data_IF_375530064338
#
_entry.id   IF_375530064338
#
_cell.length_a   1.000
_cell.length_b   1.000
_cell.length_c   1.000
_cell.angle_alpha   90.00
_cell.angle_beta   90.00
_cell.angle_gamma   90.00
#
_symmetry.space_group_name_H-M   'P 1'
#
loop_
_entity.id
_entity.type
_entity.pdbx_description
1 polymer ?
#
# COMPACT_ATOMS: atom_id res chain seq x y z
N UNK A 1 -38.04 62.25 -0.74
CA UNK A 1 -37.31 62.07 -1.62
C UNK A 1 -35.88 62.03 -1.30
N UNK A 2 -35.37 60.53 -0.17
CA UNK A 2 -33.90 60.18 0.30
C UNK A 2 -34.16 58.82 1.03
N UNK A 3 -35.54 58.22 0.55
CA UNK A 3 -35.16 56.82 1.26
C UNK A 3 -34.55 55.76 -0.31
N UNK A 4 -35.09 55.84 -1.16
CA UNK A 4 -34.50 55.41 -2.11
C UNK A 4 -33.33 55.64 -2.46
N UNK A 5 -32.24 56.71 -2.55
CA UNK A 5 -30.71 56.93 -2.62
C UNK A 5 -30.31 56.12 -1.60
N UNK A 6 -31.02 56.49 -0.20
CA UNK A 6 -30.06 55.53 0.72
C UNK A 6 -30.01 53.90 0.81
N UNK A 7 -31.56 53.54 0.54
CA UNK A 7 -31.28 52.13 -0.18
C UNK A 7 -30.55 51.70 -1.41
N UNK A 8 -30.58 52.35 -2.28
CA UNK A 8 -29.58 52.33 -3.11
C UNK A 8 -27.84 52.44 -2.83
N UNK A 9 -27.66 53.23 -2.18
CA UNK A 9 -25.77 53.25 -1.66
C UNK A 9 -25.94 52.09 -0.57
N UNK A 10 -26.88 51.85 -0.18
CA UNK A 10 -26.85 50.30 1.14
C UNK A 10 -26.63 48.97 0.03
N UNK A 11 -27.37 49.23 -0.67
CA UNK A 11 -27.56 48.16 -2.17
C UNK A 11 -25.89 48.25 -2.75
N UNK A 12 -25.03 49.20 -3.01
CA UNK A 12 -24.13 49.11 -3.95
C UNK A 12 -22.88 48.42 -3.00
N UNK A 13 -22.74 49.14 -1.29
CA UNK A 13 -22.14 48.93 -0.36
C UNK A 13 -22.36 47.36 -0.38
N UNK A 14 -23.73 46.61 -0.07
CA UNK A 14 -23.84 45.54 0.19
C UNK A 14 -23.06 44.38 -0.96
N UNK A 15 -23.15 44.89 -2.62
CA UNK A 15 -22.42 44.51 -3.58
C UNK A 15 -21.09 44.35 -3.49
N UNK A 16 -20.21 45.79 -3.25
CA UNK A 16 -19.03 45.83 -2.93
C UNK A 16 -18.10 44.27 -1.74
N UNK A 17 -18.90 44.49 -0.68
CA UNK A 17 -18.49 43.77 0.14
C UNK A 17 -18.76 41.72 0.03
N UNK A 18 -19.63 41.66 -0.59
CA UNK A 18 -19.80 40.42 -1.55
C UNK A 18 -19.07 39.68 -2.54
N UNK A 19 -18.49 41.06 -3.40
CA UNK A 19 -17.20 40.95 -4.35
C UNK A 19 -16.05 41.07 -3.68
N UNK A 20 -15.52 41.58 -2.31
CA UNK A 20 -14.72 41.13 -2.01
C UNK A 20 -14.55 39.89 -1.02
N UNK A 21 -15.43 39.61 -0.62
CA UNK A 21 -15.73 38.41 -0.35
C UNK A 21 -15.57 37.21 -1.15
N UNK A 22 -15.71 37.32 -2.32
CA UNK A 22 -15.70 36.49 -3.49
C UNK A 22 -14.35 35.86 -3.96
N UNK A 23 -13.49 37.12 -3.93
CA UNK A 23 -12.37 37.61 -4.39
C UNK A 23 -11.59 36.51 -3.10
N UNK A 24 -12.05 36.64 -2.29
CA UNK A 24 -10.73 36.02 -0.86
C UNK A 24 -11.45 34.42 -1.14
N UNK A 25 -12.53 33.78 -1.20
CA UNK A 25 -12.79 32.93 -1.42
C UNK A 25 -12.21 32.06 -2.98
N UNK A 26 -12.26 32.83 -3.63
CA UNK A 26 -11.44 32.60 -5.00
C UNK A 26 -10.13 32.29 -4.86
N UNK A 27 -9.09 33.31 -4.19
CA UNK A 27 -7.91 33.30 -3.93
C UNK A 27 -7.33 31.96 -2.95
N UNK A 28 -8.46 31.50 -2.03
CA UNK A 28 -7.98 30.56 -1.15
C UNK A 28 -8.29 29.41 -1.66
N UNK A 29 -9.06 29.34 -2.78
CA UNK A 29 -9.67 28.28 -3.56
C UNK A 29 -7.82 27.90 -4.06
N UNK A 30 -7.84 28.83 -4.75
CA UNK A 30 -6.99 29.12 -6.07
C UNK A 30 -5.81 28.22 -5.30
N UNK A 31 -5.08 28.52 -4.16
CA UNK A 31 -4.06 28.23 -3.17
C UNK A 31 -4.45 26.54 -2.85
N UNK A 32 -5.53 26.43 -2.44
CA UNK A 32 -5.74 25.11 -1.72
C UNK A 32 -5.63 24.20 -3.05
N UNK A 33 -6.27 24.49 -4.54
CA UNK A 33 -5.90 24.04 -5.53
C UNK A 33 -4.35 23.57 -5.88
N UNK A 34 -3.45 24.82 -6.12
CA UNK A 34 -2.20 24.96 -6.09
C UNK A 34 -1.52 23.71 -5.13
N UNK A 35 -2.01 24.22 -3.79
CA UNK A 35 -1.12 22.85 -2.87
C UNK A 35 -1.85 21.79 -2.65
N UNK A 36 -2.87 21.27 -3.23
CA UNK A 36 -3.12 19.62 -3.44
C UNK A 36 -2.59 18.97 -4.63
N UNK A 37 -2.48 20.12 -6.01
CA UNK A 37 -1.30 19.22 -7.20
C UNK A 37 0.09 19.12 -7.07
N UNK A 38 0.35 20.00 -6.03
CA UNK A 38 1.57 19.47 -5.26
C UNK A 38 1.88 18.57 -4.78
N UNK A 39 1.10 18.69 -3.44
CA UNK A 39 0.89 17.23 -2.60
C UNK A 39 0.89 16.11 -3.52
N UNK A 40 -0.31 15.90 -4.55
CA UNK A 40 -0.40 14.93 -5.18
C UNK A 40 0.63 14.72 -6.47
N UNK A 41 1.66 15.22 -6.98
CA UNK A 41 2.51 14.97 -7.26
C UNK A 41 3.92 14.50 -6.89
N UNK A 42 3.96 15.51 -5.62
CA UNK A 42 5.28 14.43 -4.34
C UNK A 42 4.49 13.38 -4.04
N UNK A 43 3.15 12.88 -3.97
CA UNK A 43 2.80 11.68 -3.45
C UNK A 43 3.28 10.53 -4.31
N UNK A 44 2.91 10.78 -5.95
CA UNK A 44 3.49 9.98 -6.67
C UNK A 44 4.66 9.57 -7.04
N UNK A 45 5.30 10.69 -6.54
CA UNK A 45 6.92 10.40 -6.75
C UNK A 45 7.46 9.76 -5.80
N UNK A 46 6.85 9.77 -4.42
CA UNK A 46 6.91 9.02 -3.22
C UNK A 46 6.63 7.50 -3.68
N UNK A 47 5.82 7.31 -4.11
CA UNK A 47 5.06 5.89 -5.06
C UNK A 47 6.20 5.31 -5.83
N UNK A 48 6.56 5.89 -6.69
CA UNK A 48 7.72 5.53 -7.91
C UNK A 48 8.73 4.73 -6.92
N UNK A 49 8.90 5.33 -5.68
CA UNK A 49 10.26 4.61 -4.88
C UNK A 49 9.91 4.02 -3.92
N UNK A 50 8.55 3.33 -4.03
CA UNK A 50 8.05 2.31 -3.18
C UNK A 50 8.08 2.97 -1.81
N UNK A 51 8.20 4.37 -1.31
CA UNK A 51 8.14 4.76 -0.31
C UNK A 51 6.61 5.05 0.15
N UNK A 52 5.82 4.20 0.51
CA UNK A 52 4.36 4.11 0.63
C UNK A 52 4.22 5.24 1.96
N UNK A 53 4.46 4.75 2.91
CA UNK A 53 4.74 6.29 4.44
C UNK A 53 4.24 7.98 3.48
N UNK A 54 5.52 7.79 2.91
CA UNK A 54 5.74 9.19 2.61
C UNK A 54 4.77 9.29 1.80
N UNK A 55 4.33 9.06 0.90
CA UNK A 55 3.31 8.73 -0.29
C UNK A 55 2.12 8.75 0.18
N UNK A 56 1.53 8.39 1.07
CA UNK A 56 -0.01 8.55 1.67
C UNK A 56 0.46 9.59 2.67
N UNK A 57 1.43 10.10 3.64
CA UNK A 57 1.47 11.62 3.92
C UNK A 57 1.47 12.69 2.90
N UNK A 58 1.94 12.74 2.04
CA UNK A 58 1.57 13.79 1.31
C UNK A 58 0.22 13.59 0.61
N UNK A 59 -0.57 12.41 0.57
CA UNK A 59 -1.82 12.61 -0.13
C UNK A 59 -2.94 12.76 1.19
N UNK A 60 -2.44 12.39 2.84
CA UNK A 60 -2.92 13.13 4.18
C UNK A 60 -3.22 14.60 3.86
N UNK A 61 -1.72 14.83 3.28
CA UNK A 61 -1.88 16.73 3.39
C UNK A 61 -2.69 17.27 2.37
N UNK A 62 -2.68 17.07 1.26
CA UNK A 62 -4.21 17.15 0.22
C UNK A 62 -5.11 17.15 0.74
N UNK A 63 -5.51 16.10 1.01
CA UNK A 63 -7.30 15.64 1.72
C UNK A 63 -7.41 16.61 2.83
N UNK A 64 -5.98 17.19 3.57
CA UNK A 64 -6.31 18.55 4.18
C UNK A 64 -6.91 19.66 4.17
N UNK A 65 -6.78 19.95 2.34
CA UNK A 65 -7.33 21.37 1.75
C UNK A 65 -8.94 20.83 1.38
N UNK A 66 -8.85 19.40 1.15
CA UNK A 66 -10.62 18.61 0.75
C UNK A 66 -10.31 17.82 0.68
N UNK A 67 -11.27 17.08 2.04
CA UNK A 67 -11.57 15.59 2.17
C UNK A 67 -12.09 14.89 1.41
N UNK A 68 -12.79 15.26 0.12
CA UNK A 68 -13.71 14.70 -0.18
C UNK A 68 -13.45 14.48 -1.88
N UNK A 69 -12.06 15.10 -2.27
CA UNK A 69 -11.55 15.18 -3.37
C UNK A 69 -11.59 13.63 -4.40
N UNK A 70 -12.28 13.21 -4.57
CA UNK A 70 -12.37 12.22 -5.83
C UNK A 70 -10.87 11.67 -5.98
N UNK A 71 -9.97 12.84 -6.68
CA UNK A 71 -8.70 12.14 -7.19
C UNK A 71 -7.53 11.76 -6.00
N UNK A 72 -7.79 12.37 -4.71
CA UNK A 72 -6.69 12.44 -3.82
C UNK A 72 -7.14 11.01 -3.16
N UNK A 73 -8.18 10.69 -2.77
CA UNK A 73 -9.47 10.10 -2.22
C UNK A 73 -8.55 8.41 -2.87
N UNK A 74 -8.79 8.58 -4.45
CA UNK A 74 -8.67 7.49 -5.26
C UNK A 74 -6.84 7.30 -5.54
N UNK A 75 -6.37 8.01 -5.28
CA UNK A 75 -4.63 7.85 -5.26
C UNK A 75 -4.34 7.57 -3.76
N UNK A 76 -4.96 7.57 -3.09
CA UNK A 76 -4.70 6.68 -1.29
C UNK A 76 -5.02 5.71 -1.59
N UNK A 77 -6.51 5.26 -2.01
CA UNK A 77 -6.62 3.29 -2.53
C UNK A 77 -6.06 3.00 -3.45
N UNK A 78 -5.20 3.51 -4.72
CA UNK A 78 -3.98 3.06 -5.39
C UNK A 78 -2.28 2.66 -4.54
N UNK A 79 -2.32 3.86 -3.60
CA UNK A 79 -0.91 3.39 -2.67
C UNK A 79 -1.30 2.13 -1.53
N UNK A 80 -2.42 2.31 -0.96
CA UNK A 80 -2.37 1.34 -0.06
C UNK A 80 -2.63 -0.25 -0.61
N UNK A 81 -3.30 -0.12 -1.89
CA UNK A 81 -3.32 -1.01 -2.60
C UNK A 81 -1.82 -1.76 -3.24
N UNK A 82 -0.93 -0.80 -3.53
CA UNK A 82 0.06 -0.93 -3.90
C UNK A 82 1.36 -1.44 -2.83
N UNK A 83 1.22 -1.18 -1.52
CA UNK A 83 1.90 -1.55 0.09
C UNK A 83 1.07 -2.74 0.20
N UNK A 84 0.07 -3.38 0.41
CA UNK A 84 -0.38 -4.35 0.43
C UNK A 84 0.09 -5.53 -0.83
N UNK A 85 0.41 -5.30 -1.74
CA UNK A 85 0.96 -6.41 -3.09
C UNK A 85 2.16 -6.71 -2.68
N UNK A 86 2.89 -5.43 -2.29
CA UNK A 86 4.27 -5.80 -2.33
C UNK A 86 4.67 -6.54 -0.82
N UNK A 87 3.97 -6.32 0.42
CA UNK A 87 4.38 -6.77 1.43
C UNK A 87 3.61 -8.60 1.30
N UNK A 88 2.64 -8.71 0.56
CA UNK A 88 2.30 -10.01 0.16
C UNK A 88 3.19 -10.47 -0.92
N UNK A 89 3.55 -10.22 -1.82
CA UNK A 89 5.02 -10.45 -2.25
C UNK A 89 6.20 -10.95 -1.35
N UNK A 90 6.51 -10.19 -0.98
CA UNK A 90 7.94 -10.43 0.22
C UNK A 90 7.33 -11.41 1.17
N UNK A 91 6.28 -11.27 1.54
CA UNK A 91 5.92 -13.02 2.77
C UNK A 91 5.80 -13.78 1.45
N UNK A 92 5.64 -13.89 0.58
CA UNK A 92 5.50 -15.05 -0.88
C UNK A 92 6.77 -15.34 -0.85
N UNK A 93 7.79 -13.91 -1.07
CA UNK A 93 9.25 -15.02 -1.42
C UNK A 93 9.77 -15.35 -0.15
N UNK A 94 9.76 -14.63 1.67
CA UNK A 94 10.15 -15.59 2.36
C UNK A 94 9.85 -16.77 2.26
N UNK A 95 8.27 -17.22 2.03
CA UNK A 95 7.90 -18.40 2.61
C UNK A 95 8.81 -19.44 1.15
N UNK A 96 8.79 -18.97 0.52
CA UNK A 96 9.92 -19.91 -0.81
C UNK A 96 11.14 -20.31 -0.37
N UNK A 97 11.97 -18.90 0.22
CA UNK A 97 13.37 -19.12 0.54
C UNK A 97 12.77 -20.35 1.71
N UNK A 98 12.20 -19.98 2.89
CA UNK A 98 12.07 -21.10 3.95
C UNK A 98 11.51 -22.46 3.54
N UNK A 99 10.69 -22.43 2.42
CA UNK A 99 11.26 -24.16 1.80
C UNK A 99 12.10 -24.48 1.58
N UNK A 100 13.07 -23.66 0.70
CA UNK A 100 14.32 -24.34 0.14
C UNK A 100 15.24 -24.27 1.07
N UNK A 101 15.24 -23.90 2.42
CA UNK A 101 15.82 -23.98 3.74
C UNK A 101 15.73 -25.67 4.04
N UNK A 102 14.31 -25.79 3.99
CA UNK A 102 14.27 -27.12 4.73
C UNK A 102 14.65 -28.30 3.82
N UNK A 103 14.22 -27.92 2.99
CA UNK A 103 14.50 -29.22 1.20
C UNK A 103 15.97 -29.15 1.67
N UNK A 104 16.69 -28.20 1.44
CA UNK A 104 17.94 -28.13 1.73
C UNK A 104 18.74 -29.51 3.22
N UNK A 105 18.05 -28.83 4.05
CA UNK A 105 18.32 -29.65 5.38
C UNK A 105 18.03 -30.84 5.37
N UNK A 106 17.21 -30.98 4.53
CA UNK A 106 16.51 -32.54 4.58
C UNK A 106 17.57 -33.27 3.77
N UNK A 107 17.90 -32.57 2.79
CA UNK A 107 19.18 -33.47 1.70
C UNK A 107 20.42 -33.60 2.40
N UNK A 108 20.85 -32.32 3.53
CA UNK A 108 22.02 -32.55 4.04
C UNK A 108 21.82 -34.22 5.52
N UNK A 109 20.53 -34.22 5.88
CA UNK A 109 19.64 -35.39 6.98
C UNK A 109 20.05 -36.92 6.10
N UNK A 110 19.50 -36.40 4.87
CA UNK A 110 19.86 -37.76 4.13
C UNK A 110 21.23 -38.44 3.86
N UNK A 111 22.20 -37.18 3.87
CA UNK A 111 23.25 -38.01 3.50
C UNK A 111 23.85 -38.27 4.20
N UNK A 112 23.10 -37.83 5.76
CA UNK A 112 23.95 -38.01 7.10
C UNK A 112 23.26 -39.81 7.60
N UNK A 113 22.28 -40.01 6.95
CA UNK A 113 21.47 -41.36 7.15
C UNK A 113 20.71 -40.83 7.94
N UNK A 114 20.58 -39.98 8.41
CA UNK A 114 18.95 -39.58 9.32
C UNK A 114 17.71 -39.65 8.67
N UNK A 115 17.38 -40.50 8.48
CA UNK A 115 15.62 -40.19 7.59
C UNK A 115 14.65 -39.91 8.26
N UNK A 116 14.41 -40.08 9.67
CA UNK A 116 13.61 -39.14 10.47
C UNK A 116 13.53 -38.03 10.64
N UNK A 117 14.83 -37.62 10.77
CA UNK A 117 15.13 -35.99 10.89
C UNK A 117 14.94 -35.25 9.13
N UNK A 118 15.03 -35.83 8.29
CA UNK A 118 15.06 -35.87 6.97
C UNK A 118 13.27 -35.59 6.89
N UNK A 119 13.00 -36.49 7.23
CA UNK A 119 11.26 -36.60 6.98
C UNK A 119 10.45 -35.45 7.74
N UNK A 120 11.24 -34.79 8.94
CA UNK A 120 10.81 -33.75 9.54
C UNK A 120 10.93 -32.52 9.19
N UNK A 121 12.21 -32.51 8.64
CA UNK A 121 12.59 -31.10 7.76
C UNK A 121 11.73 -31.10 6.27
N UNK A 122 11.20 -32.12 5.60
CA UNK A 122 10.12 -32.15 4.54
C UNK A 122 8.93 -31.55 4.77
N UNK A 123 8.41 -32.58 6.02
CA UNK A 123 7.01 -31.88 6.44
C UNK A 123 7.14 -30.72 6.82
N UNK A 124 7.81 -30.06 6.99
CA UNK A 124 8.19 -27.85 7.75
C UNK A 124 8.12 -27.54 6.29
N UNK A 125 8.69 -28.16 5.46
CA UNK A 125 8.74 -27.46 4.06
C UNK A 125 6.97 -27.50 3.23
N UNK A 126 6.61 -28.78 3.30
CA UNK A 126 5.09 -29.05 2.97
C UNK A 126 4.27 -28.42 3.87
N UNK A 127 4.56 -28.15 5.10
CA UNK A 127 3.48 -27.51 5.86
C UNK A 127 3.41 -25.80 5.20
N UNK A 128 4.54 -25.11 4.74
CA UNK A 128 4.56 -24.02 3.91
C UNK A 128 4.38 -24.19 2.91
N UNK A 129 4.40 -24.44 1.84
CA UNK A 129 3.99 -25.23 0.96
C UNK A 129 3.53 -26.28 0.55
N UNK A 130 2.01 -27.03 0.59
CA UNK A 130 1.69 -28.46 0.53
C UNK A 130 1.57 -28.95 -0.77
N UNK A 131 2.27 -28.20 -1.94
CA UNK A 131 1.79 -28.67 -3.38
C UNK A 131 3.45 -28.56 -3.57
N UNK A 132 4.24 -28.14 -2.67
CA UNK A 132 5.86 -27.93 -3.13
C UNK A 132 6.31 -29.09 -4.30
N UNK A 133 6.75 -29.29 -5.24
CA UNK A 133 6.97 -30.48 -6.04
C UNK A 133 7.98 -31.50 -5.34
N UNK A 134 9.46 -30.79 -5.27
CA UNK A 134 10.79 -31.61 -4.58
C UNK A 134 10.39 -31.81 -3.14
N UNK A 135 9.60 -31.62 -2.67
CA UNK A 135 9.35 -31.30 -0.80
C UNK A 135 8.50 -33.18 -1.19
N UNK A 136 6.95 -33.29 -1.92
CA UNK A 136 6.65 -34.18 -2.00
C UNK A 136 7.29 -35.62 -2.82
N UNK A 137 8.20 -35.21 -3.37
CA UNK A 137 9.49 -36.31 -3.96
C UNK A 137 10.01 -37.14 -3.10
N UNK A 138 10.60 -36.07 -2.03
CA UNK A 138 11.43 -36.08 -0.97
C UNK A 138 10.86 -37.01 -0.09
N UNK A 139 9.70 -36.80 0.06
CA UNK A 139 8.80 -37.34 1.39
C UNK A 139 8.35 -39.01 0.82
N UNK A 140 7.96 -39.34 -0.53
CA UNK A 140 7.69 -40.26 -0.99
C UNK A 140 9.22 -41.40 -0.71
N UNK A 141 10.01 -40.42 -1.64
CA UNK A 141 11.60 -41.54 -1.35
C UNK A 141 11.78 -41.75 0.31
N UNK A 142 11.72 -40.83 0.77
CA UNK A 142 12.47 -41.18 2.51
C UNK A 142 11.39 -42.66 3.04
N UNK A 143 9.85 -42.21 2.78
CA UNK A 143 8.61 -43.33 3.11
C UNK A 143 9.20 -44.48 2.66
N UNK A 144 9.95 -44.61 1.14
CA UNK A 144 10.09 -46.11 1.12
C UNK A 144 11.56 -46.41 1.42
N UNK A 145 12.37 -45.61 2.08
CA UNK A 145 13.16 -46.25 2.82
C UNK A 145 13.09 -46.36 3.94
N UNK A 146 12.09 -45.70 5.07
CA UNK A 146 11.71 -46.08 6.49
C UNK A 146 10.93 -47.66 6.31
N UNK A 147 10.17 -47.76 5.17
CA UNK A 147 9.31 -48.86 4.77
C UNK A 147 10.07 -50.16 4.36
N UNK A 148 11.60 -50.33 4.09
CA UNK A 148 12.27 -51.10 3.89
C UNK A 148 13.30 -51.83 4.43
N UNK A 149 13.38 -51.37 6.11
CA UNK A 149 13.94 -51.73 7.25
C UNK A 149 13.38 -52.82 8.32
#
# INVERSE_FOLDING_TARGET
>A
MNEELFALEAEVQQEYLRYDEQQQLELVSSKNNQGIRKSLAMARESLSRDAFGEALAWVDYALSFDMKRTETLRLRDEIEKAERLRDEKKANENKELMVQVHISRAMERISEKRTVEALLEVDLALQLDPSHHDALVLREQLNEMTNNH
#
